data_IF_174616014792
#
_entry.id   IF_174616014792
#
_cell.length_a   1.000
_cell.length_b   1.000
_cell.length_c   1.000
_cell.angle_alpha   90.00
_cell.angle_beta   90.00
_cell.angle_gamma   90.00
#
_symmetry.space_group_name_H-M   'P 1'
#
loop_
_entity.id
_entity.type
_entity.pdbx_description
1 polymer ?
#
# COMPACT_ATOMS: atom_id res chain seq x y z
N UNK A 1 -13.88 4.90 -9.11
CA UNK A 1 -13.63 4.92 -7.84
C UNK A 1 -11.75 4.68 -7.65
N UNK A 2 -11.51 3.58 -8.39
CA UNK A 2 -9.87 2.99 -8.76
C UNK A 2 -9.34 4.00 -9.66
N UNK A 3 -8.38 4.65 -9.63
CA UNK A 3 -7.76 5.25 -10.99
C UNK A 3 -6.27 4.41 -11.16
N UNK A 4 -5.66 4.67 -12.67
CA UNK A 4 -4.82 4.21 -12.57
C UNK A 4 -3.46 4.95 -12.91
N UNK A 5 -2.46 4.33 -13.59
CA UNK A 5 -1.62 5.69 -14.56
C UNK A 5 -2.44 6.35 -16.47
N UNK A 6 -3.59 6.11 -16.27
CA UNK A 6 -3.88 6.60 -17.60
C UNK A 6 -4.40 7.93 -16.42
N UNK A 7 -4.76 7.52 -15.31
CA UNK A 7 -5.52 8.99 -14.89
C UNK A 7 -4.54 9.86 -14.32
N UNK A 8 -3.33 9.65 -13.58
CA UNK A 8 -2.21 9.81 -12.93
C UNK A 8 -1.07 9.10 -13.11
N UNK A 9 -0.24 9.49 -14.39
CA UNK A 9 1.03 9.85 -14.51
C UNK A 9 2.14 9.19 -13.71
N UNK A 10 2.16 9.44 -12.58
CA UNK A 10 2.92 9.64 -11.86
C UNK A 10 2.91 7.70 -11.20
N UNK A 11 1.83 7.48 -11.64
CA UNK A 11 1.97 5.91 -10.76
C UNK A 11 2.87 5.17 -11.91
N UNK A 12 3.16 5.13 -13.01
CA UNK A 12 4.05 4.29 -13.79
C UNK A 12 5.37 4.60 -13.40
N UNK A 13 5.94 5.66 -11.95
CA UNK A 13 7.47 5.30 -11.45
C UNK A 13 7.66 4.61 -10.38
N UNK A 14 6.07 4.16 -10.00
CA UNK A 14 5.80 2.68 -9.22
C UNK A 14 5.88 1.12 -10.38
N UNK A 15 4.66 1.37 -11.35
CA UNK A 15 4.69 -0.15 -12.05
C UNK A 15 5.75 -0.20 -12.66
N UNK A 16 6.70 0.73 -13.21
CA UNK A 16 8.08 0.76 -14.24
C UNK A 16 9.28 -0.11 -13.41
N UNK A 17 9.00 0.17 -11.46
CA UNK A 17 10.20 -0.73 -10.95
C UNK A 17 9.83 -1.38 -10.16
N UNK A 18 8.75 -1.86 -10.16
CA UNK A 18 8.56 -3.26 -9.21
C UNK A 18 9.05 -4.29 -9.20
N UNK A 19 10.40 -4.48 -9.84
CA UNK A 19 11.07 -5.66 -9.35
C UNK A 19 11.91 -4.81 -8.56
N UNK A 20 12.70 -3.97 -8.81
CA UNK A 20 13.26 -3.05 -8.06
C UNK A 20 12.84 -2.98 -6.40
N UNK A 21 11.82 -2.47 -6.27
CA UNK A 21 10.73 -2.04 -4.80
C UNK A 21 10.70 -3.45 -4.33
N UNK A 22 10.70 -4.43 -5.18
CA UNK A 22 10.08 -5.97 -4.53
C UNK A 22 11.10 -6.61 -3.79
N UNK A 23 12.51 -6.19 -4.66
CA UNK A 23 13.75 -6.91 -4.51
C UNK A 23 14.04 -6.28 -2.64
N UNK A 24 13.73 -4.94 -2.74
CA UNK A 24 14.02 -4.11 -1.48
C UNK A 24 13.00 -4.63 -0.36
N UNK A 25 11.99 -4.83 -0.84
CA UNK A 25 11.19 -5.46 0.34
C UNK A 25 11.52 -6.36 1.22
N UNK A 26 12.08 -7.39 0.16
CA UNK A 26 12.30 -8.75 0.62
C UNK A 26 13.35 -8.67 1.31
N UNK A 27 14.44 -7.71 1.38
CA UNK A 27 15.35 -7.41 2.38
C UNK A 27 14.76 -6.95 3.88
N UNK A 28 13.20 -6.59 4.28
CA UNK A 28 12.96 -5.87 5.05
C UNK A 28 11.61 -6.59 5.65
N UNK A 29 11.51 -7.45 4.68
CA UNK A 29 10.03 -8.50 5.37
C UNK A 29 10.10 -8.60 6.46
N UNK A 30 11.44 -9.05 7.22
CA UNK A 30 11.10 -9.88 8.66
C UNK A 30 11.15 -8.65 9.91
N UNK A 31 10.95 -7.22 9.07
CA UNK A 31 11.17 -6.22 9.99
C UNK A 31 10.16 -5.69 9.90
N UNK A 32 8.80 -6.20 9.87
CA UNK A 32 7.82 -5.29 9.92
C UNK A 32 7.21 -5.44 11.08
N UNK A 33 6.06 -4.63 11.28
CA UNK A 33 5.64 -4.47 12.95
C UNK A 33 3.66 -4.29 12.61
N UNK A 34 3.30 -4.66 13.42
CA UNK A 34 1.65 -4.33 13.58
C UNK A 34 1.71 -2.76 13.18
N UNK A 35 0.50 -2.77 12.20
CA UNK A 35 -0.07 -1.55 12.01
C UNK A 35 -0.58 -0.98 13.58
N UNK A 36 -0.62 0.09 13.92
CA UNK A 36 -0.85 0.65 15.07
C UNK A 36 -2.35 1.20 15.32
N UNK A 37 -3.18 1.26 14.65
CA UNK A 37 -4.49 1.12 14.83
C UNK A 37 -5.56 0.13 14.61
N UNK A 38 -4.90 -0.79 16.00
CA UNK A 38 -5.49 -2.09 16.28
C UNK A 38 -6.88 -2.17 16.47
N UNK A 39 -7.52 -0.65 16.05
CA UNK A 39 -9.15 -1.31 16.24
C UNK A 39 -9.72 -1.42 14.69
N UNK A 40 -8.63 -1.31 14.03
CA UNK A 40 -8.91 -1.70 12.11
C UNK A 40 -8.77 -2.93 11.66
N UNK A 41 -7.93 -3.91 12.67
CA UNK A 41 -7.78 -4.94 12.55
C UNK A 41 -7.89 -6.16 13.21
N UNK A 42 -7.30 -7.31 12.29
CA UNK A 42 -7.08 -8.57 13.33
C UNK A 42 -6.19 -9.38 13.87
N UNK A 43 -4.43 -7.80 13.68
CA UNK A 43 -3.62 -8.65 13.97
C UNK A 43 -2.95 -9.16 13.46
N UNK A 44 -2.96 -9.20 11.74
CA UNK A 44 -2.55 -9.47 10.78
C UNK A 44 -2.11 -8.47 10.06
N UNK A 45 -2.08 -7.32 10.14
CA UNK A 45 -1.08 -6.25 9.53
C UNK A 45 -0.28 -5.87 10.15
N UNK A 46 0.57 -5.78 8.55
CA UNK A 46 2.42 -4.55 9.12
C UNK A 46 2.32 -4.42 8.28
N UNK A 47 3.61 -2.94 8.82
CA UNK A 47 4.11 -2.43 7.62
C UNK A 47 5.34 -2.18 8.41
N UNK A 48 6.23 -1.38 6.73
CA UNK A 48 7.55 -1.17 7.48
C UNK A 48 7.75 0.04 6.73
N UNK A 49 8.04 1.21 7.30
CA UNK A 49 7.82 3.15 6.70
C UNK A 49 8.94 3.16 6.34
N UNK A 50 8.63 4.18 5.41
CA UNK A 50 9.94 4.69 4.47
C UNK A 50 9.73 6.26 4.46
N UNK A 51 8.77 6.78 4.33
CA UNK A 51 8.18 7.96 4.49
C UNK A 51 7.10 8.26 5.71
N UNK A 52 7.41 9.12 6.61
CA UNK A 52 6.03 9.91 7.14
C UNK A 52 6.49 11.39 7.44
N UNK A 53 5.01 12.06 7.31
CA UNK A 53 4.73 13.23 7.11
C UNK A 53 5.52 14.48 6.53
N UNK A 54 5.84 13.54 5.18
CA UNK A 54 6.75 14.24 4.10
C UNK A 54 7.81 13.80 4.54
N UNK A 55 8.52 13.79 5.80
CA UNK A 55 10.22 13.21 5.43
C UNK A 55 10.17 11.98 5.36
N UNK A 56 11.39 11.57 5.06
CA UNK A 56 11.87 10.17 4.96
C UNK A 56 12.70 9.61 6.44
N UNK A 57 12.26 8.69 6.56
CA UNK A 57 12.43 7.69 7.31
C UNK A 57 13.90 6.99 7.19
N UNK A 58 14.27 6.60 8.61
CA UNK A 58 15.80 5.83 8.22
C UNK A 58 15.23 4.80 7.98
N UNK A 59 15.89 3.81 7.19
CA UNK A 59 15.26 2.60 6.23
C UNK A 59 16.48 1.99 5.49
N UNK A 60 16.41 0.85 4.81
CA UNK A 60 17.01 -0.20 4.41
C UNK A 60 16.63 -0.11 2.88
N UNK A 61 16.00 0.53 2.07
CA UNK A 61 15.32 0.77 1.06
C UNK A 61 15.44 1.80 -0.01
N UNK A 62 16.76 2.17 -0.33
CA UNK A 62 17.31 3.52 -0.74
C UNK A 62 17.02 3.63 -1.91
N UNK A 63 16.58 2.73 -2.59
CA UNK A 63 15.75 2.34 -4.45
C UNK A 63 14.62 3.07 -4.17
N UNK A 64 14.06 2.25 -3.41
CA UNK A 64 12.51 2.50 -2.86
C UNK A 64 12.03 4.00 -2.61
N UNK A 65 13.32 4.49 -2.16
CA UNK A 65 13.08 5.64 -1.10
C UNK A 65 13.41 6.60 -2.64
N UNK A 66 14.05 6.36 -3.24
CA UNK A 66 14.56 7.52 -4.16
C UNK A 66 13.13 7.31 -5.21
N UNK A 67 12.60 6.61 -5.34
CA UNK A 67 11.59 6.67 -6.65
C UNK A 67 10.40 7.00 -5.99
N UNK A 68 9.79 7.09 -4.50
CA UNK A 68 8.50 7.59 -3.84
C UNK A 68 9.06 9.23 -4.12
N UNK A 69 10.35 9.56 -3.46
CA UNK A 69 10.95 10.88 -3.68
C UNK A 69 10.81 11.48 -5.62
N UNK A 70 10.28 11.00 -6.10
CA UNK A 70 10.45 11.07 -7.83
C UNK A 70 8.39 11.43 -7.59
N UNK A 71 7.96 10.93 -7.31
CA UNK A 71 6.68 10.90 -7.32
C UNK A 71 5.86 12.50 -6.32
N UNK A 72 5.19 13.24 -7.15
CA UNK A 72 5.18 14.48 -6.20
C UNK A 72 4.42 14.37 -4.94
N UNK A 73 4.32 14.93 -3.76
CA UNK A 73 3.39 15.44 -2.66
C UNK A 73 3.31 14.05 -2.27
N UNK A 74 4.20 13.13 -1.94
CA UNK A 74 4.09 11.96 -1.50
C UNK A 74 4.41 12.34 0.42
N UNK A 75 2.96 12.13 1.08
CA UNK A 75 3.10 12.47 2.49
C UNK A 75 3.09 10.96 3.69
N UNK A 76 3.07 9.90 3.08
CA UNK A 76 3.69 8.67 3.89
C UNK A 76 3.42 7.63 2.78
N UNK A 77 4.88 7.05 2.80
CA UNK A 77 4.95 5.58 2.04
C UNK A 77 5.50 4.53 2.89
N UNK A 78 5.52 3.17 2.56
CA UNK A 78 5.87 2.28 2.77
C UNK A 78 5.21 1.08 2.83
N UNK A 79 5.99 -0.45 3.04
CA UNK A 79 5.25 -1.24 2.79
C UNK A 79 4.44 -1.41 3.75
N UNK A 80 3.35 -2.39 3.19
CA UNK A 80 2.14 -2.92 3.91
C UNK A 80 1.50 -4.22 3.75
N UNK A 81 1.62 -4.81 4.56
CA UNK A 81 1.81 -6.34 4.53
C UNK A 81 0.61 -7.18 4.96
N UNK A 82 -0.59 -7.40 4.42
CA UNK A 82 -1.74 -8.43 4.53
C UNK A 82 -1.10 -9.54 5.18
N UNK A 83 -1.07 -10.46 6.15
CA UNK A 83 -0.77 -11.74 6.38
C UNK A 83 -1.73 -12.51 5.82
N UNK A 84 -1.79 -14.10 6.11
CA UNK A 84 -2.62 -14.65 5.63
C UNK A 84 -3.89 -14.74 6.80
N UNK A 85 -5.42 -14.61 6.08
CA UNK A 85 -6.50 -14.26 7.28
C UNK A 85 -6.46 -12.95 7.68
N UNK A 86 -5.25 -11.87 6.83
CA UNK A 86 -5.67 -10.28 7.71
C UNK A 86 -7.41 -9.86 7.22
N UNK A 87 -8.41 -9.57 7.99
CA UNK A 87 -9.41 -8.28 7.82
C UNK A 87 -8.49 -7.09 8.48
N UNK A 88 -9.05 -6.11 7.67
CA UNK A 88 -9.10 -4.85 7.45
C UNK A 88 -10.93 -4.18 7.70
N UNK A 89 -11.11 -3.70 8.51
CA UNK A 89 -12.75 -3.43 9.05
C UNK A 89 -12.84 -2.29 8.09
N UNK A 90 -14.25 -2.19 7.50
CA UNK A 90 -14.28 -0.93 6.67
C UNK A 90 -14.78 0.23 7.82
N UNK A 91 -13.59 1.42 7.23
CA UNK A 91 -13.37 2.84 7.82
C UNK A 91 -13.14 3.51 6.70
N UNK A 92 -12.83 4.92 7.08
CA UNK A 92 -12.81 6.44 6.01
C UNK A 92 -11.49 6.77 6.89
N UNK A 93 -10.56 7.43 6.27
CA UNK A 93 -9.52 8.59 6.40
C UNK A 93 -9.84 9.07 7.33
N UNK A 94 -8.78 10.04 7.42
CA UNK A 94 -8.78 11.20 8.81
C UNK A 94 -9.19 12.68 7.89
N UNK A 95 -8.57 12.78 6.49
CA UNK A 95 -8.56 13.73 5.98
C UNK A 95 -8.99 13.35 4.43
N UNK A 96 -9.65 14.61 3.92
CA UNK A 96 -9.94 14.72 2.85
C UNK A 96 -9.24 15.29 1.12
N UNK A 97 -7.68 15.19 1.99
CA UNK A 97 -6.35 15.84 1.68
C UNK A 97 -5.50 14.43 1.01
N UNK A 98 -5.73 13.79 1.27
CA UNK A 98 -4.69 12.49 1.15
C UNK A 98 -5.49 11.60 0.14
N UNK A 99 -4.79 10.85 -0.57
CA UNK A 99 -5.50 9.70 -1.57
C UNK A 99 -4.30 8.69 -1.49
N UNK A 100 -4.95 7.44 -1.51
CA UNK A 100 -4.07 6.27 -1.38
C UNK A 100 -3.63 5.67 -2.87
N UNK A 101 -2.44 5.34 -2.68
CA UNK A 101 -2.00 4.49 -3.99
C UNK A 101 -1.12 3.78 -3.64
N UNK A 102 -1.37 2.18 -4.42
CA UNK A 102 -1.02 0.95 -4.04
C UNK A 102 -0.61 0.35 -4.66
N UNK A 103 0.72 -0.02 -4.81
CA UNK A 103 1.49 -0.95 -5.76
C UNK A 103 1.14 -2.91 -5.39
N UNK A 104 1.15 -3.45 -6.12
CA UNK A 104 1.16 -4.94 -5.72
C UNK A 104 2.48 -5.46 -6.00
N UNK A 105 3.06 -5.94 -4.73
CA UNK A 105 4.37 -6.56 -4.97
C UNK A 105 4.04 -8.36 -4.67
N UNK A 106 3.53 -8.81 -3.87
CA UNK A 106 3.10 -10.39 -3.65
C UNK A 106 1.90 -10.14 -3.78
N UNK A 107 1.19 -10.53 -4.40
CA UNK A 107 -0.18 -10.83 -4.55
C UNK A 107 -0.79 -12.22 -4.80
N UNK A 108 -0.87 -12.46 -3.48
CA UNK A 108 -1.81 -14.24 -3.74
C UNK A 108 -3.34 -14.26 -3.92
N UNK A 109 -3.96 -15.24 -4.18
CA UNK A 109 -5.69 -14.69 -5.09
C UNK A 109 -6.24 -14.96 -3.53
N UNK A 110 -7.72 -14.57 -4.22
CA UNK A 110 -8.28 -13.86 -2.47
C UNK A 110 -7.57 -12.63 -2.11
N UNK A 111 -6.92 -11.87 -2.31
CA UNK A 111 -6.20 -10.51 -1.54
C UNK A 111 -7.29 -9.55 -2.51
N UNK A 112 -7.87 -8.79 -1.67
CA UNK A 112 -8.94 -7.23 -2.39
C UNK A 112 -8.51 -6.13 -1.33
N UNK A 113 -9.23 -5.52 -1.84
CA UNK A 113 -9.72 -3.91 -1.44
C UNK A 113 -11.10 -3.44 -2.19
N UNK A 114 -11.77 -3.07 -1.48
CA UNK A 114 -13.20 -2.79 -1.73
C UNK A 114 -12.91 -0.89 -1.36
N UNK A 115 -13.82 -0.43 -2.26
CA UNK A 115 -13.50 1.05 -2.06
C UNK A 115 -14.65 1.10 -2.50
N UNK A 116 -15.92 1.73 -1.47
CA UNK A 116 -17.20 1.92 -2.00
C UNK A 116 -17.94 1.11 -2.34
N UNK A 117 -18.10 0.86 -3.98
CA UNK A 117 -19.19 -0.16 -4.54
C UNK A 117 -18.11 -1.06 -5.00
N UNK A 118 -17.07 -0.47 -5.57
CA UNK A 118 -15.94 -1.61 -6.09
C UNK A 118 -14.81 -2.04 -5.41
N UNK A 119 -14.79 -3.59 -5.85
CA UNK A 119 -13.71 -4.07 -5.48
C UNK A 119 -12.60 -4.20 -6.39
N UNK A 120 -11.42 -4.09 -5.84
CA UNK A 120 -10.04 -4.51 -6.76
C UNK A 120 -9.41 -5.52 -6.20
N UNK A 121 -8.87 -7.02 -6.94
CA UNK A 121 -8.23 -8.25 -6.49
C UNK A 121 -6.69 -7.22 -6.92
N UNK A 122 -5.35 -7.01 -6.01
CA UNK A 122 -4.34 -6.56 -5.80
C UNK A 122 -3.52 -7.87 -7.04
N UNK A 123 -2.52 -7.52 -7.77
CA UNK A 123 -2.05 -8.00 -8.69
C UNK A 123 -0.45 -7.54 -8.43
N UNK A 124 0.26 -8.23 -8.92
CA UNK A 124 1.69 -8.13 -9.15
C UNK A 124 2.08 -6.83 -10.16
N UNK A 125 2.50 -6.07 -9.73
CA UNK A 125 3.09 -4.77 -11.14
C UNK A 125 2.01 -3.88 -11.47
N UNK A 126 0.53 -4.33 -10.96
CA UNK A 126 -0.44 -3.37 -11.22
C UNK A 126 -0.50 -2.43 -10.05
N UNK A 127 -1.00 -0.80 -9.87
CA UNK A 127 -1.64 0.45 -9.08
C UNK A 127 -2.36 0.60 -9.44
N UNK A 128 -3.19 1.16 -8.58
CA UNK A 128 -4.59 1.59 -7.87
C UNK A 128 -4.58 3.22 -6.79
N UNK A 129 -5.01 4.19 -7.47
CA UNK A 129 -5.13 5.34 -6.47
C UNK A 129 -6.87 5.40 -6.15
N UNK A 130 -7.18 5.35 -5.09
CA UNK A 130 -8.66 5.61 -4.76
C UNK A 130 -8.36 7.00 -3.39
N UNK A 131 -9.63 7.55 -3.50
CA UNK A 131 -10.27 8.91 -2.50
C UNK A 131 -10.19 8.16 -0.98
N UNK A 132 -9.23 8.39 -0.23
CA UNK A 132 -9.68 7.61 1.36
C UNK A 132 -10.19 7.66 2.30
N UNK A 133 -11.21 9.20 1.81
CA UNK A 133 -12.43 9.05 2.43
C UNK A 133 -13.46 8.50 2.43
N UNK A 134 -13.40 7.81 0.93
CA UNK A 134 -14.63 7.33 0.24
C UNK A 134 -14.23 5.45 1.35
N UNK A 135 -15.41 5.01 2.01
CA UNK A 135 -15.25 3.69 2.74
C UNK A 135 -14.67 3.23 2.21
N UNK A 136 -13.74 2.28 3.00
CA UNK A 136 -13.08 1.24 2.23
C UNK A 136 -12.68 -0.23 3.08
N UNK A 137 -12.56 -1.28 3.02
CA UNK A 137 -12.24 -2.45 3.54
C UNK A 137 -11.38 -3.10 2.65
N UNK A 138 -10.30 -4.03 3.36
CA UNK A 138 -9.47 -5.16 2.87
C UNK A 138 -9.32 -6.35 3.28
N UNK A 139 -8.91 -7.54 2.57
CA UNK A 139 -8.78 -8.91 3.37
C UNK A 139 -7.34 -9.42 2.31
N UNK A 140 -7.11 -10.54 2.92
CA UNK A 140 -6.42 -11.32 2.56
C UNK A 140 -6.81 -13.04 3.16
N UNK A 141 -7.69 -13.65 1.90
CA UNK A 141 -8.56 -14.81 2.56
C UNK A 141 -7.56 -15.72 1.59
N UNK A 142 -6.59 -15.68 1.53
CA UNK A 142 -5.17 -16.95 1.17
C UNK A 142 -4.82 -17.46 2.59
N UNK A 143 -3.94 -18.28 1.88
CA UNK A 143 -3.03 -19.57 3.19
C UNK A 143 -2.09 -18.69 3.30
N UNK A 144 -1.51 -17.61 2.69
CA UNK A 144 -0.24 -17.81 2.72
C UNK A 144 -0.11 -15.92 3.23
#
# INVERSE_FOLDING_TARGET
MFHTAEDYKPIRKLTDNVEVILAEYLKVSSKTKQWPEAHLHNGKWEAYGIKFQGEDLLNECPKTTEIINSIPGVFIAGFSVLKAGCVITPHVGYTDSVWRLHLGLICPPKCWIRVGEETHHWKKGEAVLFDDTIEHEAANESDR
#
